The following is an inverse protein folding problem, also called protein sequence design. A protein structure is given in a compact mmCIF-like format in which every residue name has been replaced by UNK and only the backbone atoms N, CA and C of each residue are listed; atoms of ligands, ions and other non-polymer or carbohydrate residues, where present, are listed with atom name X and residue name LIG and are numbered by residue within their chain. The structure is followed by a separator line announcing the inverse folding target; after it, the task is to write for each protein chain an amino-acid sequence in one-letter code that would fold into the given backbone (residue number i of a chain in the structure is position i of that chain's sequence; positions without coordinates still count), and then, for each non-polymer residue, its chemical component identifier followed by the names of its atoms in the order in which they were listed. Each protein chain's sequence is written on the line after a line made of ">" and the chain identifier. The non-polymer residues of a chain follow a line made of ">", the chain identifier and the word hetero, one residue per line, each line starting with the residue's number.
data_IF_113710238533
#
_entry.id   IF_113710238533
#
_cell.length_a   1.000
_cell.length_b   1.000
_cell.length_c   1.000
_cell.angle_alpha   90.00
_cell.angle_beta   90.00
_cell.angle_gamma   90.00
#
_symmetry.space_group_name_H-M   'P 1'
#
loop_
_entity.id
_entity.type
_entity.pdbx_description
1 polymer ?
#
# COMPACT_ATOMS: atom_id res chain seq x y z
N UNK A 1 42.32 -5.80 42.26
CA UNK A 1 42.33 -5.78 40.86
C UNK A 1 40.81 -5.77 40.81
N UNK A 2 40.46 -4.44 40.18
CA UNK A 2 39.44 -4.24 39.40
C UNK A 2 38.75 -4.41 38.21
N UNK A 3 37.55 -4.96 38.16
CA UNK A 3 36.84 -4.39 36.28
C UNK A 3 35.46 -4.70 36.89
N UNK A 4 34.40 -3.78 36.62
CA UNK A 4 33.38 -3.37 36.49
C UNK A 4 32.51 -3.95 35.76
N UNK A 5 31.79 -4.35 35.78
CA UNK A 5 30.47 -4.76 35.12
C UNK A 5 29.76 -3.18 33.87
N UNK A 6 30.30 -3.25 32.81
CA UNK A 6 30.12 -1.93 32.03
C UNK A 6 28.49 -2.00 32.07
N UNK A 7 27.85 -0.66 32.48
CA UNK A 7 26.59 -0.40 32.24
C UNK A 7 26.70 0.18 30.87
N UNK A 8 26.05 -0.10 29.78
CA UNK A 8 25.39 0.28 28.78
C UNK A 8 24.76 1.61 29.27
N UNK A 9 25.49 3.09 28.73
CA UNK A 9 24.38 4.13 28.75
C UNK A 9 22.81 3.89 28.55
N UNK A 10 21.87 3.83 29.47
CA UNK A 10 21.03 4.03 28.92
C UNK A 10 20.33 5.74 29.01
N UNK A 11 20.31 6.42 28.18
CA UNK A 11 19.73 7.66 27.78
C UNK A 11 18.69 8.17 28.66
N UNK A 12 18.85 9.28 29.62
CA UNK A 12 18.06 10.26 30.26
C UNK A 12 16.94 11.14 29.59
N UNK A 13 16.28 10.97 29.42
CA UNK A 13 15.28 11.89 29.33
C UNK A 13 15.03 13.37 29.86
N UNK A 14 15.30 14.06 29.39
CA UNK A 14 15.32 15.06 29.24
C UNK A 14 13.59 15.94 29.68
N UNK A 15 12.68 15.58 30.44
CA UNK A 15 11.45 15.87 30.41
C UNK A 15 11.55 17.56 30.14
N UNK A 16 11.21 17.91 29.46
CA UNK A 16 10.15 19.20 29.48
C UNK A 16 9.03 19.47 28.36
N UNK A 17 7.58 19.44 29.28
CA UNK A 17 6.63 19.93 28.90
C UNK A 17 5.67 18.49 28.67
N UNK A 18 5.01 18.00 29.46
CA UNK A 18 3.32 16.81 28.85
C UNK A 18 3.44 16.39 28.24
N UNK A 19 4.36 15.06 27.57
CA UNK A 19 3.34 14.35 26.68
C UNK A 19 3.46 12.72 27.49
N UNK A 20 2.22 12.71 27.95
CA UNK A 20 1.48 11.82 28.75
C UNK A 20 0.74 10.44 27.47
N UNK A 21 1.45 10.55 26.54
CA UNK A 21 0.93 9.44 25.33
C UNK A 21 1.96 8.86 24.27
N UNK A 22 3.64 8.92 24.75
CA UNK A 22 4.28 8.89 23.72
C UNK A 22 5.06 7.25 23.94
N UNK A 23 4.77 7.10 25.23
CA UNK A 23 5.79 5.81 25.75
C UNK A 23 5.22 4.78 26.58
N UNK A 24 3.92 3.99 26.47
CA UNK A 24 3.64 3.31 27.67
C UNK A 24 3.67 2.00 26.90
N UNK A 25 3.72 1.35 26.16
CA UNK A 25 3.53 -0.07 24.89
C UNK A 25 4.36 0.09 23.74
N UNK A 26 5.41 0.12 23.60
CA UNK A 26 6.15 -0.01 22.64
C UNK A 26 6.82 -1.26 22.72
N UNK A 27 6.85 -2.20 21.73
CA UNK A 27 6.79 -3.75 22.12
C UNK A 27 8.70 -3.23 21.15
N UNK A 28 9.25 -4.74 21.46
CA UNK A 28 10.59 -4.78 21.39
C UNK A 28 10.86 -4.76 19.88
N UNK A 29 9.78 -5.42 18.92
CA UNK A 29 10.25 -5.45 17.64
C UNK A 29 9.82 -4.02 17.36
N UNK A 30 8.98 -2.91 17.47
CA UNK A 30 8.81 -1.84 17.40
C UNK A 30 10.26 -0.76 17.53
N UNK A 31 10.87 -1.29 18.47
CA UNK A 31 12.06 -0.29 19.34
C UNK A 31 13.54 -0.71 18.45
N UNK A 32 13.64 -2.40 18.31
CA UNK A 32 14.52 -2.99 17.12
C UNK A 32 14.51 -2.35 15.55
N UNK A 33 13.16 -2.18 15.22
CA UNK A 33 13.10 -1.71 13.87
C UNK A 33 13.15 -0.28 13.69
N UNK A 34 13.10 0.73 14.89
CA UNK A 34 13.53 1.77 14.87
C UNK A 34 15.06 2.12 15.07
N UNK A 35 15.77 1.29 16.07
CA UNK A 35 17.22 1.69 16.00
C UNK A 35 17.56 1.25 14.80
N UNK A 36 17.10 0.12 13.80
CA UNK A 36 17.67 -0.77 12.69
C UNK A 36 17.59 0.61 11.52
N UNK A 37 16.72 1.26 11.84
CA UNK A 37 16.28 2.27 10.44
C UNK A 37 17.28 3.51 10.73
N UNK A 38 16.95 3.61 12.23
CA UNK A 38 18.32 4.63 12.12
C UNK A 38 19.57 4.82 12.14
N UNK A 39 20.20 3.63 12.09
CA UNK A 39 21.29 3.38 11.83
C UNK A 39 21.72 3.28 10.86
N UNK A 40 20.46 2.73 9.65
CA UNK A 40 20.47 3.10 7.80
C UNK A 40 20.27 4.44 7.70
N UNK A 41 19.13 4.68 8.15
CA UNK A 41 19.40 6.38 7.35
C UNK A 41 20.82 7.06 8.20
N UNK A 42 21.19 7.03 8.84
CA UNK A 42 22.57 7.81 9.65
C UNK A 42 23.71 7.20 8.83
N UNK A 43 23.92 6.47 7.84
CA UNK A 43 24.81 6.35 7.23
C UNK A 43 25.42 7.09 5.79
N UNK A 44 24.23 7.44 5.34
CA UNK A 44 24.27 8.45 4.12
C UNK A 44 23.32 10.08 4.17
N UNK A 45 22.74 10.01 5.38
CA UNK A 45 22.01 10.91 5.84
C UNK A 45 21.99 11.52 7.42
N UNK A 46 21.55 12.93 7.33
CA UNK A 46 20.74 13.07 8.73
C UNK A 46 19.38 12.46 8.94
N UNK A 47 19.66 11.55 10.22
CA UNK A 47 18.29 11.01 10.45
C UNK A 47 17.85 11.26 11.92
N UNK A 48 17.11 11.93 11.78
CA UNK A 48 16.27 12.24 13.29
C UNK A 48 15.39 11.15 13.91
N UNK A 49 15.38 10.86 15.30
CA UNK A 49 14.28 9.94 15.96
C UNK A 49 13.24 10.85 16.59
N UNK A 50 12.07 10.59 17.04
CA UNK A 50 10.99 10.76 17.47
C UNK A 50 10.34 12.36 17.73
N UNK A 51 11.06 12.78 16.35
CA UNK A 51 10.48 14.15 15.84
C UNK A 51 9.01 14.51 16.23
N UNK A 52 9.01 15.09 17.05
CA UNK A 52 7.92 16.12 17.59
C UNK A 52 7.62 17.01 16.61
N UNK A 53 6.25 16.93 15.71
CA UNK A 53 5.95 18.13 14.67
C UNK A 53 5.51 18.97 15.59
N UNK A 54 5.89 20.59 15.07
CA UNK A 54 5.62 21.83 15.98
C UNK A 54 4.12 22.01 15.91
N UNK A 55 3.18 21.49 14.97
CA UNK A 55 1.63 22.12 14.85
C UNK A 55 0.53 21.02 15.07
N UNK A 56 1.67 19.76 15.84
CA UNK A 56 0.40 18.82 15.60
C UNK A 56 0.97 17.79 16.80
N UNK A 57 0.30 17.34 17.99
CA UNK A 57 1.00 16.00 18.80
C UNK A 57 1.17 14.90 18.00
N UNK A 58 1.46 14.87 16.73
CA UNK A 58 2.29 13.89 16.31
C UNK A 58 3.97 13.98 16.77
N UNK A 59 4.02 12.51 16.88
CA UNK A 59 5.82 12.21 16.48
C UNK A 59 5.81 11.05 15.53
N UNK A 60 6.88 11.67 14.78
CA UNK A 60 7.61 10.58 13.97
C UNK A 60 7.98 9.79 14.12
N UNK A 61 8.45 8.57 14.52
CA UNK A 61 9.62 7.74 14.68
C UNK A 61 10.94 8.33 14.11
N UNK A 62 11.21 8.36 12.89
CA UNK A 62 12.03 8.87 12.47
C UNK A 62 12.16 9.98 11.24
N UNK A 63 12.66 10.80 11.29
CA UNK A 63 12.29 11.78 9.72
C UNK A 63 14.06 12.03 8.95
N UNK A 64 13.81 11.70 8.19
CA UNK A 64 15.22 11.78 7.19
C UNK A 64 15.24 13.36 6.36
N UNK A 65 16.44 13.96 6.44
CA UNK A 65 17.00 15.14 6.26
C UNK A 65 15.68 16.39 6.23
N UNK A 66 15.49 16.05 7.23
CA UNK A 66 14.25 16.72 7.69
C UNK A 66 13.04 17.53 6.76
N UNK A 67 12.55 16.00 5.97
CA UNK A 67 11.85 16.20 4.34
C UNK A 67 11.07 14.80 4.26
N UNK A 68 11.22 13.81 5.17
CA UNK A 68 10.70 12.70 4.87
C UNK A 68 10.21 11.72 6.40
N UNK A 69 9.15 11.57 6.74
CA UNK A 69 8.81 10.86 7.92
C UNK A 69 8.44 9.55 7.47
N UNK A 70 9.03 8.78 8.20
CA UNK A 70 9.19 7.51 8.28
C UNK A 70 8.13 7.32 9.85
N UNK A 71 6.69 6.15 9.31
CA UNK A 71 6.01 5.91 10.57
C UNK A 71 6.37 3.99 10.75
N UNK A 72 6.76 3.25 11.74
CA UNK A 72 6.84 1.87 12.18
C UNK A 72 5.04 1.24 12.98
N UNK A 73 4.44 0.80 11.71
CA UNK A 73 3.36 0.27 12.27
C UNK A 73 3.75 -1.06 12.99
N UNK A 74 3.70 -1.74 14.16
CA UNK A 74 3.74 -3.23 14.56
C UNK A 74 2.06 -3.62 15.12
N UNK A 75 1.33 -2.65 15.91
CA UNK A 75 0.15 -2.66 16.56
C UNK A 75 -1.00 -2.55 15.48
N UNK A 76 -1.76 -2.64 15.90
CA UNK A 76 -3.54 -2.51 14.93
C UNK A 76 -3.04 -1.00 15.08
N UNK A 77 -4.05 -0.14 13.73
CA UNK A 77 -3.99 1.58 14.25
C UNK A 77 -5.11 1.72 13.17
N UNK A 78 -6.06 2.60 13.90
CA UNK A 78 -7.61 2.45 13.50
C UNK A 78 -7.43 3.67 12.85
N UNK A 79 -8.60 3.92 11.62
CA UNK A 79 -8.96 4.70 10.23
C UNK A 79 -8.43 6.08 10.75
N UNK A 80 -8.94 6.48 11.79
CA UNK A 80 -9.56 7.72 12.52
C UNK A 80 -8.07 8.10 12.78
N UNK A 81 -7.08 7.70 13.62
CA UNK A 81 -6.00 7.75 14.18
C UNK A 81 -4.92 7.86 13.11
N UNK A 82 -4.79 6.56 12.03
CA UNK A 82 -4.46 7.17 10.73
C UNK A 82 -4.56 8.19 10.37
N UNK A 83 -5.97 8.28 9.85
CA UNK A 83 -6.26 10.24 9.40
C UNK A 83 -5.44 11.33 10.11
N UNK A 84 -5.86 11.30 11.37
CA UNK A 84 -5.15 12.27 11.94
C UNK A 84 -3.82 11.98 11.66
N UNK A 85 -3.25 11.43 11.67
CA UNK A 85 -1.42 11.49 11.77
C UNK A 85 -1.28 12.23 10.36
N UNK A 86 -2.03 11.57 9.28
CA UNK A 86 -1.77 11.78 8.15
C UNK A 86 -2.61 13.38 7.55
N UNK A 87 -3.26 13.62 8.10
CA UNK A 87 -3.89 15.13 7.93
C UNK A 87 -2.28 15.74 8.62
N UNK A 88 -1.99 15.74 9.60
CA UNK A 88 -0.56 16.69 10.31
C UNK A 88 0.19 16.49 9.20
N UNK A 89 0.88 15.48 8.82
CA UNK A 89 1.89 15.43 7.41
C UNK A 89 1.71 16.15 6.72
N UNK A 90 -0.13 15.89 6.19
CA UNK A 90 -0.54 17.27 4.72
C UNK A 90 -0.19 18.60 5.26
N UNK A 91 -0.59 18.60 6.51
CA UNK A 91 -0.23 20.24 6.95
C UNK A 91 0.64 20.85 7.22
N UNK A 92 1.92 20.08 6.92
CA UNK A 92 2.88 20.59 6.81
C UNK A 92 4.09 20.24 5.35
N UNK A 93 2.76 19.61 4.62
CA UNK A 93 4.26 19.96 3.70
C UNK A 93 4.98 18.57 3.83
N UNK A 94 5.05 17.17 4.86
CA UNK A 94 6.10 17.02 5.24
C UNK A 94 5.39 15.43 4.69
N UNK A 95 5.75 14.21 3.27
CA UNK A 95 5.72 12.85 2.68
C UNK A 95 5.74 12.13 4.19
N UNK A 96 5.00 11.22 4.45
CA UNK A 96 5.25 10.53 5.06
C UNK A 96 5.55 8.63 5.06
N UNK A 97 6.03 7.62 5.05
CA UNK A 97 6.12 6.72 4.69
C UNK A 97 5.37 5.77 6.09
N UNK A 98 4.75 4.83 5.59
CA UNK A 98 4.45 3.75 6.65
C UNK A 98 4.86 2.67 6.37
N UNK A 99 5.70 1.94 7.53
CA UNK A 99 6.07 0.39 7.46
C UNK A 99 5.88 0.06 8.43
N UNK A 100 5.12 -1.35 7.74
CA UNK A 100 4.05 -2.29 8.53
C UNK A 100 5.00 -3.85 8.88
N UNK A 101 5.04 -3.37 10.34
CA UNK A 101 5.80 -4.91 11.29
C UNK A 101 5.33 -6.16 10.44
N UNK A 102 5.68 -7.35 11.67
CA UNK A 102 5.06 -8.63 11.33
C UNK A 102 3.94 -8.83 11.57
N UNK A 103 3.30 -8.68 12.55
CA UNK A 103 1.63 -8.28 12.51
C UNK A 103 0.82 -8.36 11.58
N UNK A 104 1.80 -7.68 10.43
CA UNK A 104 0.87 -7.17 9.47
C UNK A 104 1.48 -7.23 8.35
N UNK A 105 2.01 -8.23 7.89
CA UNK A 105 2.30 -8.96 6.91
C UNK A 105 1.33 -9.33 5.91
N UNK A 106 2.01 -9.14 4.97
CA UNK A 106 0.76 -9.60 3.64
C UNK A 106 0.48 -11.56 3.12
N UNK A 107 -0.55 -11.46 3.70
CA UNK A 107 -1.08 -12.80 4.02
C UNK A 107 -1.82 -13.60 2.53
N UNK A 108 -1.97 -12.77 1.45
CA UNK A 108 -3.06 -13.12 0.39
C UNK A 108 -4.48 -11.96 -0.25
N UNK A 109 -4.87 -11.49 1.68
CA UNK A 109 -5.77 -10.63 1.23
C UNK A 109 -5.37 -9.18 2.05
N UNK A 110 -6.22 -8.57 1.58
CA UNK A 110 -5.50 -7.11 2.57
C UNK A 110 -6.35 -6.80 3.21
N UNK A 111 -5.24 -6.54 4.41
CA UNK A 111 -6.35 -6.01 5.90
C UNK A 111 -6.58 -4.41 5.71
N UNK A 112 -7.54 -4.02 6.65
CA UNK A 112 -7.63 -2.39 6.75
C UNK A 112 -6.64 -1.71 6.78
N UNK A 113 -5.56 -1.92 7.75
CA UNK A 113 -4.43 -1.17 7.66
C UNK A 113 -3.76 -1.35 6.48
N UNK A 114 -3.37 -2.65 6.10
CA UNK A 114 -3.16 -2.34 4.48
C UNK A 114 -3.35 -1.44 3.26
N UNK A 115 -4.99 -1.39 3.38
CA UNK A 115 -5.59 -0.71 2.90
C UNK A 115 -4.94 1.09 2.93
N UNK A 116 -5.35 0.98 4.08
CA UNK A 116 -4.97 2.00 4.53
C UNK A 116 -3.54 2.87 3.90
N UNK A 117 -2.58 2.59 4.47
CA UNK A 117 -1.26 2.72 3.68
C UNK A 117 -0.81 2.13 2.79
N UNK A 118 -1.81 1.95 1.71
CA UNK A 118 -1.47 2.50 0.21
C UNK A 118 -1.08 3.43 -0.20
N UNK A 119 -0.05 3.12 -0.79
CA UNK A 119 0.03 4.62 -1.96
C UNK A 119 0.20 4.48 -3.63
N UNK A 120 0.37 5.29 -4.21
CA UNK A 120 0.59 5.14 -5.86
C UNK A 120 1.36 5.56 -6.35
N UNK A 121 1.91 5.00 -7.04
CA UNK A 121 2.61 5.44 -8.68
C UNK A 121 2.51 5.10 -9.82
N UNK A 122 2.91 6.17 -10.49
CA UNK A 122 2.12 5.48 -12.20
C UNK A 122 3.30 4.21 -12.95
N UNK A 123 4.47 3.77 -12.51
CA UNK A 123 5.05 2.67 -12.30
C UNK A 123 5.04 2.22 -11.72
N UNK A 124 4.44 1.85 -10.53
CA UNK A 124 4.30 0.53 -9.59
C UNK A 124 2.71 0.56 -9.18
N UNK A 125 1.74 0.86 -9.69
CA UNK A 125 0.57 1.07 -9.04
C UNK A 125 0.48 1.52 -7.79
N UNK A 126 -0.96 0.43 -7.07
CA UNK A 126 -0.94 0.73 -5.72
C UNK A 126 0.55 -0.33 -5.28
N UNK A 127 0.81 0.57 -4.00
CA UNK A 127 1.67 -0.29 -3.47
C UNK A 127 2.03 0.00 -2.19
N UNK A 128 2.51 -0.96 -0.94
CA UNK A 128 2.54 -0.71 0.51
C UNK A 128 3.65 -1.47 0.59
N UNK A 129 4.34 -1.26 2.01
CA UNK A 129 5.82 -1.76 2.50
C UNK A 129 5.54 -2.40 3.65
N UNK A 130 5.94 -3.54 3.81
CA UNK A 130 6.33 -4.25 5.31
C UNK A 130 7.30 -4.32 5.42
N UNK A 131 7.90 -4.44 6.73
CA UNK A 131 9.32 -4.71 7.27
C UNK A 131 9.67 -5.47 7.95
N UNK A 132 10.75 -5.94 7.44
CA UNK A 132 11.01 -7.91 8.11
C UNK A 132 12.10 -7.26 9.17
N UNK A 133 12.00 -7.18 10.40
CA UNK A 133 12.99 -7.05 11.32
C UNK A 133 13.73 -8.45 11.73
N UNK A 134 13.25 -9.82 11.69
CA UNK A 134 13.83 -11.26 11.26
C UNK A 134 14.97 -11.04 10.34
N UNK A 135 14.48 -10.99 9.11
CA UNK A 135 15.09 -11.13 8.17
C UNK A 135 15.95 -9.65 7.42
N UNK A 136 15.78 -8.90 8.24
CA UNK A 136 16.73 -7.46 8.28
C UNK A 136 16.12 -6.83 6.34
N UNK A 137 14.72 -6.81 6.14
CA UNK A 137 14.75 -6.63 5.04
C UNK A 137 13.06 -5.69 4.85
N UNK A 138 13.23 -4.71 4.05
CA UNK A 138 12.71 -3.99 3.45
C UNK A 138 11.22 -4.72 2.48
N UNK A 139 9.94 -4.55 2.65
CA UNK A 139 9.39 -5.49 1.37
C UNK A 139 8.50 -4.88 0.58
N UNK A 140 8.60 -4.67 -0.59
CA UNK A 140 7.61 -3.92 -1.03
C UNK A 140 6.95 -4.83 -1.81
N UNK A 141 5.18 -4.58 -1.48
CA UNK A 141 3.78 -4.93 -2.21
C UNK A 141 3.59 -4.22 -3.32
N UNK A 142 3.94 -4.31 -4.97
CA UNK A 142 3.18 -3.72 -5.62
C UNK A 142 2.73 -3.82 -7.02
N UNK A 143 1.84 -2.96 -7.94
CA UNK A 143 1.02 -3.42 -8.73
C UNK A 143 0.33 -4.04 -8.49
N UNK A 144 -0.36 -3.28 -7.41
CA UNK A 144 -1.32 -4.85 -6.46
C UNK A 144 -2.45 -4.63 -6.85
N UNK A 145 -3.67 -5.70 -6.99
CA UNK A 145 -4.70 -6.18 -7.96
C UNK A 145 -5.73 -7.58 -7.12
N UNK A 146 -6.77 -6.48 -6.99
CA UNK A 146 -7.57 -7.86 -6.62
C UNK A 146 -8.40 -8.84 -7.15
N UNK A 147 -9.06 -10.11 -7.07
CA UNK A 147 -9.50 -10.80 -7.83
C UNK A 147 -11.18 -11.00 -7.15
N UNK A 148 -11.80 -11.68 -8.08
CA UNK A 148 -12.78 -11.81 -7.74
C UNK A 148 -13.31 -12.46 -6.27
N UNK A 149 -12.49 -13.22 -6.25
CA UNK A 149 -12.40 -14.47 -4.61
C UNK A 149 -11.90 -13.18 -3.33
N UNK A 150 -11.60 -11.86 -3.72
CA UNK A 150 -11.31 -10.67 -2.82
C UNK A 150 -9.95 -11.59 -2.44
N UNK A 151 -8.92 -12.52 -3.27
CA UNK A 151 -7.55 -12.01 -2.65
C UNK A 151 -6.94 -11.47 -3.59
N UNK A 152 -5.97 -10.35 -2.97
CA UNK A 152 -4.77 -9.54 -4.09
C UNK A 152 -3.55 -10.50 -4.30
N UNK A 153 -3.23 -10.01 -5.32
CA UNK A 153 -2.07 -10.65 -6.41
C UNK A 153 -1.49 -9.17 -6.86
N UNK A 154 -0.01 -9.52 -7.12
CA UNK A 154 0.91 -8.35 -7.54
C UNK A 154 2.13 -8.85 -7.19
N UNK A 155 2.99 -8.12 -7.60
CA UNK A 155 4.88 -7.90 -7.65
C UNK A 155 5.61 -7.78 -6.21
N UNK A 156 6.43 -8.33 -5.89
CA UNK A 156 6.91 -8.19 -4.36
C UNK A 156 8.63 -7.79 -5.37
N UNK A 157 8.87 -6.42 -4.46
CA UNK A 157 10.57 -6.74 -4.27
C UNK A 157 11.08 -6.48 -2.73
N UNK A 158 11.99 -7.10 -2.70
CA UNK A 158 12.91 -7.52 -1.07
C UNK A 158 14.16 -6.21 -1.52
N UNK A 159 14.53 -5.76 -0.12
CA UNK A 159 15.60 -4.85 -0.14
C UNK A 159 16.23 -5.16 1.31
N UNK A 160 17.17 -5.68 1.28
CA UNK A 160 17.99 -6.13 2.61
C UNK A 160 18.46 -4.79 2.94
N UNK A 161 18.70 -4.54 4.42
CA UNK A 161 18.90 -3.42 5.36
C UNK A 161 20.43 -3.09 4.85
N UNK A 162 21.23 -1.78 4.62
CA UNK A 162 22.32 -1.66 4.69
C UNK A 162 22.96 -2.01 3.17
N UNK A 163 22.34 -2.72 2.29
CA UNK A 163 23.05 -3.12 1.05
C UNK A 163 22.71 -1.56 0.40
N UNK A 164 21.73 -0.57 0.28
CA UNK A 164 21.97 0.87 -0.61
C UNK A 164 21.51 1.73 0.23
N UNK A 165 21.27 2.87 0.22
CA UNK A 165 21.14 3.88 0.69
C UNK A 165 19.70 4.13 1.22
N UNK A 166 19.13 4.38 2.47
CA UNK A 166 17.75 4.03 3.05
C UNK A 166 16.54 4.84 1.77
N UNK A 167 16.33 6.36 1.43
CA UNK A 167 16.28 6.78 0.28
C UNK A 167 15.99 6.41 -0.72
N UNK A 168 17.48 5.54 -1.47
CA UNK A 168 17.04 5.43 -2.47
C UNK A 168 16.02 4.13 -2.35
N UNK A 169 16.25 3.19 -1.65
CA UNK A 169 15.08 2.08 -1.77
C UNK A 169 13.92 2.43 -1.49
N UNK A 170 13.76 3.76 -0.32
CA UNK A 170 11.83 4.21 -0.16
C UNK A 170 11.80 4.65 -1.48
N UNK A 171 12.68 5.38 -2.69
CA UNK A 171 12.38 5.64 -3.49
C UNK A 171 11.97 4.86 -4.77
N UNK A 172 12.17 3.93 -4.46
CA UNK A 172 12.26 2.62 -5.79
C UNK A 172 11.06 2.93 -6.43
N UNK A 173 9.76 3.17 -6.47
CA UNK A 173 8.63 2.97 -6.61
C UNK A 173 8.52 3.95 -7.54
N UNK A 174 9.00 5.06 -7.35
CA UNK A 174 8.93 6.26 -8.43
C UNK A 174 10.29 6.60 -9.64
N UNK A 175 10.97 5.63 -9.12
CA UNK A 175 12.03 5.44 -10.03
C UNK A 175 11.87 4.81 -11.06
N UNK A 176 10.89 3.99 -11.14
CA UNK A 176 11.09 2.54 -12.34
C UNK A 176 10.23 3.58 -13.74
N UNK A 177 11.81 2.77 -14.28
CA UNK A 177 11.55 3.50 -16.13
C UNK A 177 10.79 2.12 -17.16
N UNK A 178 10.97 0.39 -16.32
CA UNK A 178 10.32 -0.54 -17.33
C UNK A 178 9.25 -0.46 -16.63
N UNK A 179 8.60 -1.27 -18.37
CA UNK A 179 7.41 -1.47 -17.69
C UNK A 179 7.20 -2.99 -17.32
N UNK A 180 6.54 -2.83 -15.50
CA UNK A 180 6.06 -3.81 -15.03
C UNK A 180 5.01 -4.58 -15.21
N UNK A 181 4.81 -5.94 -15.33
CA UNK A 181 3.98 -6.14 -15.92
C UNK A 181 3.69 -7.68 -14.69
N UNK A 182 2.26 -8.09 -14.91
CA UNK A 182 2.20 -10.28 -14.52
C UNK A 182 0.79 -10.52 -15.42
N UNK A 183 0.99 -11.40 -15.03
CA UNK A 183 -0.08 -12.29 -15.70
C UNK A 183 -0.97 -12.60 -14.51
N UNK A 184 -2.57 -12.12 -14.21
CA UNK A 184 -3.51 -12.58 -13.21
C UNK A 184 -3.68 -14.04 -12.90
N UNK A 185 -3.23 -14.71 -12.27
CA UNK A 185 -4.39 -15.97 -12.06
C UNK A 185 -5.54 -15.87 -11.84
N UNK A 186 -6.48 -15.94 -13.03
CA UNK A 186 -7.78 -16.21 -13.22
C UNK A 186 -8.86 -17.81 -12.50
N UNK A 187 -10.09 -17.18 -12.33
CA UNK A 187 -11.06 -18.17 -12.29
C UNK A 187 -12.11 -18.59 -13.36
N UNK A 188 -11.09 -19.55 -14.38
CA UNK A 188 -12.22 -19.88 -15.41
C UNK A 188 -13.93 -20.23 -15.08
N UNK A 189 -13.70 -20.92 -14.01
CA UNK A 189 -14.93 -21.66 -13.51
C UNK A 189 -15.61 -20.32 -12.27
N UNK A 190 -15.18 -19.41 -12.42
CA UNK A 190 -16.18 -18.38 -11.66
C UNK A 190 -17.45 -17.91 -11.31
N UNK A 191 -18.32 -18.50 -12.56
CA UNK A 191 -19.61 -18.63 -12.42
C UNK A 191 -20.27 -19.86 -11.30
N UNK A 192 -19.29 -20.96 -11.58
CA UNK A 192 -19.88 -22.34 -10.39
C UNK A 192 -19.48 -21.79 -9.20
N UNK A 193 -18.24 -21.08 -8.93
CA UNK A 193 -17.73 -20.46 -7.69
C UNK A 193 -18.82 -19.63 -6.99
N UNK A 194 -19.10 -18.56 -7.72
CA UNK A 194 -20.79 -17.42 -7.53
C UNK A 194 -21.26 -18.35 -7.53
N UNK A 195 -22.21 -19.47 -7.85
CA UNK A 195 -23.46 -20.06 -7.41
C UNK A 195 -23.69 -21.01 -6.63
N UNK A 196 -22.51 -21.18 -5.90
CA UNK A 196 -22.04 -22.16 -4.53
C UNK A 196 -22.07 -20.73 -3.73
N UNK A 197 -21.51 -19.70 -3.65
CA UNK A 197 -21.77 -18.81 -2.85
C UNK A 197 -22.88 -18.50 -2.52
N UNK A 198 -23.57 -17.84 -3.72
CA UNK A 198 -24.99 -17.75 -2.78
C UNK A 198 -25.88 -18.84 -2.67
N UNK A 199 -25.72 -19.61 -2.78
CA UNK A 199 -26.33 -20.83 -2.45
C UNK A 199 -25.89 -21.05 -1.17
N UNK A 200 -25.06 -21.28 -0.29
CA UNK A 200 -24.20 -20.58 0.94
C UNK A 200 -24.15 -19.40 1.68
N UNK A 201 -24.98 -18.50 0.83
CA UNK A 201 -25.71 -16.87 1.50
C UNK A 201 -24.43 -16.73 2.20
N UNK A 202 -23.53 -16.57 1.44
CA UNK A 202 -22.20 -15.60 1.30
C UNK A 202 -22.56 -14.29 2.01
N UNK A 203 -22.26 -13.20 2.51
CA UNK A 203 -22.83 -11.91 2.63
C UNK A 203 -22.41 -10.79 1.26
N UNK A 204 -21.57 -11.01 1.30
CA UNK A 204 -20.78 -10.47 -0.24
C UNK A 204 -21.64 -10.43 -1.17
N UNK A 205 -21.88 -11.86 -1.38
CA UNK A 205 -22.24 -12.20 -2.87
C UNK A 205 -23.91 -11.90 -3.30
N UNK A 206 -24.31 -12.32 -1.52
CA UNK A 206 -25.95 -12.06 -1.52
C UNK A 206 -26.33 -10.46 -1.36
N UNK A 207 -25.68 -9.62 -1.55
CA UNK A 207 -25.76 -7.89 -1.45
C UNK A 207 -25.49 -7.37 -3.03
N UNK A 208 -24.74 -8.25 -3.62
CA UNK A 208 -24.31 -7.89 -5.05
C UNK A 208 -25.38 -8.44 -5.75
N UNK A 209 -25.74 -9.55 -5.69
CA UNK A 209 -27.41 -9.69 -6.31
C UNK A 209 -28.18 -9.12 -6.07
N UNK A 210 -28.47 -8.86 -4.65
CA UNK A 210 -29.96 -8.14 -4.34
C UNK A 210 -29.35 -6.44 -5.01
N UNK A 211 -28.11 -6.15 -5.67
CA UNK A 211 -27.92 -4.80 -6.20
C UNK A 211 -28.59 -5.03 -7.54
N UNK A 212 -28.02 -6.37 -8.07
CA UNK A 212 -28.17 -6.80 -9.86
C UNK A 212 -29.94 -7.00 -9.68
N UNK A 213 -30.67 -7.38 -9.10
CA UNK A 213 -31.74 -7.77 -8.62
C UNK A 213 -32.67 -6.48 -8.76
N UNK A 214 -32.07 -5.28 -7.83
CA UNK A 214 -32.63 -3.58 -8.57
C UNK A 214 -32.34 -3.07 -9.51
N UNK A 215 -31.67 -3.63 -10.23
CA UNK A 215 -30.98 -3.28 -11.71
C UNK A 215 -31.77 -3.92 -12.26
N UNK A 216 -32.81 -4.40 -12.57
CA UNK A 216 -33.49 -5.87 -13.35
C UNK A 216 -32.28 -6.94 -13.90
N UNK A 217 -31.43 -7.07 -12.92
CA UNK A 217 -30.17 -7.62 -14.04
C UNK A 217 -30.26 -8.87 -12.81
N UNK A 218 -29.88 -10.61 -12.83
CA UNK A 218 -29.32 -11.74 -12.47
C UNK A 218 -27.65 -12.22 -12.69
N UNK A 219 -27.21 -11.69 -11.19
CA UNK A 219 -25.64 -12.55 -11.38
C UNK A 219 -25.78 -14.32 -11.94
N UNK A 220 -26.56 -14.91 -11.91
CA UNK A 220 -26.68 -16.43 -12.18
C UNK A 220 -26.40 -16.14 -13.64
N UNK A 221 -27.29 -15.54 -14.39
CA UNK A 221 -27.34 -15.47 -15.73
C UNK A 221 -25.95 -14.70 -16.57
N UNK A 222 -25.29 -14.32 -15.77
CA UNK A 222 -24.51 -14.16 -16.44
C UNK A 222 -23.19 -15.05 -17.09
N UNK A 223 -22.58 -15.03 -18.01
CA UNK A 223 -21.48 -15.76 -18.73
C UNK A 223 -19.94 -15.11 -17.97
N UNK A 224 -18.84 -16.44 -17.78
CA UNK A 224 -17.66 -15.94 -18.14
C UNK A 224 -17.03 -14.46 -18.47
N UNK A 225 -17.71 -14.09 -19.55
CA UNK A 225 -16.77 -12.90 -20.59
C UNK A 225 -17.81 -11.79 -19.42
N UNK A 226 -18.67 -11.50 -18.82
CA UNK A 226 -19.50 -10.60 -18.16
C UNK A 226 -18.79 -10.31 -16.93
N UNK A 227 -17.39 -11.19 -16.43
CA UNK A 227 -16.54 -11.23 -15.15
C UNK A 227 -15.14 -10.59 -15.50
N UNK A 228 -14.96 -10.00 -17.31
CA UNK A 228 -13.80 -9.71 -17.29
C UNK A 228 -13.66 -8.20 -17.71
N UNK A 229 -12.56 -7.50 -16.56
CA UNK A 229 -11.86 -8.54 -16.19
C UNK A 229 -11.61 -8.99 -14.55
N UNK A 230 -11.27 -9.68 -14.61
CA UNK A 230 -11.23 -10.61 -13.08
C UNK A 230 -10.51 -10.05 -11.92
N UNK A 231 -9.51 -9.54 -12.10
CA UNK A 231 -8.27 -8.77 -11.36
C UNK A 231 -8.55 -7.28 -11.71
N UNK A 232 -9.07 -6.38 -10.68
CA UNK A 232 -9.11 -4.93 -10.68
C UNK A 232 -8.19 -4.49 -9.77
N UNK A 233 -7.66 -3.16 -10.32
CA UNK A 233 -6.73 -2.17 -8.96
C UNK A 233 -7.19 -2.64 -7.48
N UNK A 234 -6.33 -2.52 -6.54
CA UNK A 234 -6.94 -2.63 -5.18
C UNK A 234 -7.57 -1.25 -4.79
N UNK A 235 -8.77 -1.42 -3.95
CA UNK A 235 -8.71 0.41 -3.91
C UNK A 235 -8.32 0.99 -2.28
N UNK A 236 -7.88 1.41 -1.94
CA UNK A 236 -7.41 2.49 -0.64
C UNK A 236 -8.62 2.63 0.05
N UNK A 237 -8.53 3.03 1.22
CA UNK A 237 -9.82 3.73 2.21
C UNK A 237 -9.77 4.89 2.25
N UNK A 238 -11.49 5.11 1.47
CA UNK A 238 -12.38 6.73 0.91
C UNK A 238 -11.57 7.74 2.08
N UNK A 239 -11.39 8.53 1.37
CA UNK A 239 -11.58 9.87 2.23
C UNK A 239 -10.52 10.21 2.82
N UNK A 240 -9.46 9.60 3.42
CA UNK A 240 -8.21 9.52 4.43
C UNK A 240 -6.93 10.01 4.38
N UNK A 241 -6.98 10.05 2.64
CA UNK A 241 -5.63 10.44 1.96
C UNK A 241 -6.42 11.41 0.87
N UNK A 242 -4.93 12.30 0.31
CA UNK A 242 -5.26 12.94 -0.89
C UNK A 242 -4.87 12.23 -1.57
N UNK A 243 -5.74 11.60 -3.05
CA UNK A 243 -5.02 11.09 -4.37
C UNK A 243 -4.77 12.42 -5.21
N UNK A 244 -3.62 11.67 -6.25
CA UNK A 244 -2.99 12.48 -7.36
C UNK A 244 -4.16 12.10 -8.48
N UNK A 245 -4.18 13.29 -9.47
CA UNK A 245 -5.15 12.78 -10.91
C UNK A 245 -4.38 11.64 -11.72
N UNK A 246 -3.37 11.06 -11.76
CA UNK A 246 -3.11 9.91 -12.27
C UNK A 246 -3.59 8.77 -11.76
N UNK A 247 -3.67 9.37 -10.24
CA UNK A 247 -4.41 7.47 -9.35
C UNK A 247 -6.06 7.85 -9.67
N UNK A 248 -6.58 8.93 -9.59
CA UNK A 248 -7.95 9.22 -9.69
C UNK A 248 -8.35 8.34 -11.05
N UNK A 249 -7.30 8.81 -12.38
CA UNK A 249 -8.08 8.38 -13.76
C UNK A 249 -7.48 6.97 -13.85
N UNK A 250 -6.86 6.33 -12.92
CA UNK A 250 -6.42 4.76 -13.06
C UNK A 250 -7.18 3.90 -13.56
N UNK A 251 -8.36 3.90 -12.61
CA UNK A 251 -9.31 3.05 -12.80
C UNK A 251 -9.84 3.27 -13.98
N UNK A 252 -10.51 4.00 -14.46
CA UNK A 252 -11.15 4.39 -15.75
C UNK A 252 -9.96 4.16 -16.92
N UNK A 253 -8.84 4.51 -16.83
CA UNK A 253 -8.44 3.74 -17.85
C UNK A 253 -7.91 2.39 -18.23
N UNK A 254 -7.94 1.81 -16.42
CA UNK A 254 -7.63 0.32 -16.64
C UNK A 254 -8.74 -0.41 -17.28
N UNK A 255 -9.96 -0.03 -16.83
CA UNK A 255 -11.68 -0.37 -17.10
C UNK A 255 -11.29 -0.40 -18.62
N UNK A 256 -10.87 1.25 -19.15
CA UNK A 256 -11.35 1.43 -20.86
C UNK A 256 -10.63 0.59 -21.85
N UNK A 257 -8.77 0.32 -21.30
CA UNK A 257 -8.34 -0.87 -22.12
C UNK A 257 -8.69 -2.66 -21.97
N UNK A 258 -9.58 -2.48 -20.96
CA UNK A 258 -9.92 -4.02 -20.96
C UNK A 258 -11.31 -4.05 -21.41
N UNK A 259 -12.12 -3.51 -21.82
CA UNK A 259 -13.13 -3.04 -22.26
C UNK A 259 -12.77 -3.63 -23.96
N UNK A 260 -12.29 -3.39 -24.04
CA UNK A 260 -11.57 -3.74 -25.82
C UNK A 260 -10.97 -4.68 -25.91
N UNK A 261 -11.06 -5.76 -24.74
CA UNK A 261 -9.91 -7.55 -24.93
C UNK A 261 -10.60 -8.28 -25.38
N UNK A 262 -10.32 -9.14 -26.31
CA UNK A 262 -11.21 -10.06 -26.84
C UNK A 262 -11.12 -11.25 -26.49
N UNK A 263 -10.00 -11.31 -25.49
CA UNK A 263 -9.65 -12.80 -24.84
C UNK A 263 -10.30 -12.79 -23.12
N UNK A 264 -10.82 -13.77 -22.69
CA UNK A 264 -11.18 -13.78 -21.20
C UNK A 264 -10.50 -14.79 -20.66
N UNK A 265 -9.31 -15.42 -21.17
CA UNK A 265 -8.63 -16.31 -20.51
C UNK A 265 -7.04 -16.26 -19.85
N UNK A 266 -6.44 -14.77 -20.34
CA UNK A 266 -5.41 -14.46 -19.67
C UNK A 266 -5.84 -13.10 -19.70
N UNK A 267 -5.15 -12.65 -18.55
CA UNK A 267 -5.21 -11.19 -18.17
C UNK A 267 -3.83 -10.78 -17.80
N UNK A 268 -3.13 -9.94 -18.61
CA UNK A 268 -1.95 -9.46 -18.26
C UNK A 268 -1.98 -8.25 -17.78
N UNK A 269 -1.67 -7.96 -16.51
CA UNK A 269 -1.73 -6.72 -15.57
C UNK A 269 -0.21 -5.74 -16.04
N UNK A 270 -0.52 -4.29 -16.31
CA UNK A 270 0.52 -3.45 -16.30
C UNK A 270 0.48 -2.53 -15.71
N UNK A 271 1.45 -1.57 -15.30
CA UNK A 271 1.68 -0.94 -14.41
C UNK A 271 0.86 0.57 -14.75
N UNK A 272 0.04 1.58 -14.55
CA UNK A 272 -0.35 2.50 -15.01
C UNK A 272 0.15 3.32 -16.01
N UNK A 273 1.06 4.47 -16.12
CA UNK A 273 1.91 4.65 -17.30
C UNK A 273 1.16 4.28 -18.47
N UNK A 274 1.11 2.62 -18.76
CA UNK A 274 1.10 1.73 -19.87
C UNK A 274 -0.32 2.07 -20.38
N UNK A 275 -1.87 1.78 -19.69
CA UNK A 275 -2.49 2.37 -19.24
C UNK A 275 -3.30 3.46 -20.11
N UNK A 276 -2.69 4.43 -19.61
CA UNK A 276 -2.45 6.13 -19.86
C UNK A 276 -2.20 6.13 -21.29
N UNK A 277 -0.55 5.60 -21.53
CA UNK A 277 -0.36 5.42 -22.93
C UNK A 277 -1.35 5.08 -23.83
N UNK A 278 -2.25 3.79 -23.78
CA UNK A 278 -3.33 3.31 -24.28
C UNK A 278 -4.18 4.19 -24.88
N UNK A 279 -5.03 4.70 -23.83
CA UNK A 279 -5.74 5.54 -23.72
C UNK A 279 -5.49 7.09 -24.42
N UNK A 280 -4.80 7.63 -24.44
CA UNK A 280 -4.05 8.76 -24.94
C UNK A 280 -3.70 8.36 -26.64
N UNK A 281 -2.93 7.26 -26.92
CA UNK A 281 -3.10 6.95 -28.41
C UNK A 281 -4.80 6.74 -29.05
N UNK A 282 -6.16 6.55 -28.57
CA UNK A 282 -7.15 5.81 -28.53
C UNK A 282 -7.60 7.14 -28.94
N UNK A 283 -7.87 8.18 -28.32
CA UNK A 283 -8.28 9.43 -28.18
C UNK A 283 -7.87 10.37 -29.40
N UNK A 284 -6.11 10.13 -30.14
CA UNK A 284 -5.64 10.72 -30.70
C UNK A 284 -6.31 10.24 -32.52
N UNK A 285 -6.82 8.67 -32.31
CA UNK A 285 -6.85 8.33 -33.36
C UNK A 285 -8.60 8.73 -33.98
N UNK A 286 -9.38 8.09 -32.77
CA UNK A 286 -10.78 9.31 -33.11
C UNK A 286 -11.08 11.04 -33.57
N UNK A 287 -9.86 11.79 -32.79
CA UNK A 287 -9.69 13.01 -33.44
C UNK A 287 -9.23 13.22 -35.07
N UNK A 288 -8.52 12.35 -34.76
CA UNK A 288 -7.96 12.31 -36.87
C UNK A 288 -9.19 12.15 -37.62
N UNK A 289 -10.36 10.60 -37.21
CA UNK A 289 -11.36 10.50 -38.16
C UNK A 289 -12.63 11.24 -37.79
N UNK A 290 -12.44 12.24 -36.99
CA UNK A 290 -13.83 13.34 -36.83
C UNK A 290 -13.62 14.45 -37.52
#
# INVERSE_FOLDING_TARGET
>A
MKSGRQIRPHFAHKVGQACEWATLNEGAEHLNLKAALFDWGQIHEATALEVGQAEGAVVSDLLLSQNLALEIQCSPLSPQDYGRRNQVYQDLDLPVVWLLGSKHFFKGRMTELQRLCLQFSPSCGYFFWNLDGEKQELVLHYLLHQDLHGRCQGLVAVFPFFQKPLREVLRWPYQQRQLRSFEGRLDWHFPRYLAKQLQYRNSYWVEQQLQAYQAGQNLLTRSLADWYPQLVPVKPVPGLRLQSDLERDYESQFLAFYAQTSTVYQQLLYSPFYYRAECDKIGTMEEINS
#
